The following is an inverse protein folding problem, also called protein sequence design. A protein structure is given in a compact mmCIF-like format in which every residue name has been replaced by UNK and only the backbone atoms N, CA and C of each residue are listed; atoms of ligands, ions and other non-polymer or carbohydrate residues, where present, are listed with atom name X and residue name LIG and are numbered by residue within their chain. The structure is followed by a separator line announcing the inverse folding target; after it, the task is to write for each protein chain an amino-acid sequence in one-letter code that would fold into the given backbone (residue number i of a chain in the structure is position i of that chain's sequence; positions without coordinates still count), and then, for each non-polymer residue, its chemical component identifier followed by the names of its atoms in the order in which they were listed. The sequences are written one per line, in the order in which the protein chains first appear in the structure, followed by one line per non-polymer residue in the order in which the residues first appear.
data_IF_522438914987
#
_entry.id   IF_522438914987
#
_cell.length_a   1.000
_cell.length_b   1.000
_cell.length_c   1.000
_cell.angle_alpha   90.00
_cell.angle_beta   90.00
_cell.angle_gamma   90.00
#
_symmetry.space_group_name_H-M   'P 1'
#
loop_
_entity.id
_entity.type
_entity.pdbx_description
1 polymer ?
#
# COMPACT_ATOMS: atom_id res chain seq x y z
N UNK A 1 35.66 -18.96 2.86
CA UNK A 1 35.13 -18.57 4.47
C UNK A 1 33.84 -19.05 4.40
N UNK A 2 33.09 -19.90 5.53
CA UNK A 2 31.74 -20.74 5.22
C UNK A 2 30.69 -20.11 5.83
N UNK A 3 29.31 -19.28 5.28
CA UNK A 3 28.84 -18.50 5.94
C UNK A 3 28.05 -19.22 6.98
N UNK A 4 27.37 -18.41 8.29
CA UNK A 4 27.58 -19.43 9.33
C UNK A 4 26.21 -17.97 9.88
N UNK A 5 25.17 -18.92 10.70
CA UNK A 5 23.98 -17.83 11.11
C UNK A 5 24.55 -17.00 12.54
N UNK A 6 24.28 -15.70 12.50
CA UNK A 6 24.28 -15.08 13.58
C UNK A 6 23.52 -15.19 15.02
N UNK A 7 22.59 -15.56 14.39
CA UNK A 7 21.61 -15.93 15.62
C UNK A 7 21.81 -16.92 16.84
N UNK A 8 21.56 -16.66 18.06
CA UNK A 8 21.76 -17.25 19.39
C UNK A 8 21.44 -18.79 19.46
N UNK A 9 22.05 -19.66 19.44
CA UNK A 9 21.34 -21.03 19.62
C UNK A 9 21.38 -21.68 18.22
N UNK A 10 22.14 -21.02 16.90
CA UNK A 10 22.08 -21.29 15.96
C UNK A 10 23.11 -21.83 14.60
N UNK A 11 22.74 -23.10 14.68
CA UNK A 11 23.85 -23.72 13.91
C UNK A 11 24.27 -23.64 12.75
N UNK A 12 23.31 -22.96 12.18
CA UNK A 12 22.75 -23.24 10.53
C UNK A 12 24.25 -22.64 10.07
N UNK A 13 24.48 -23.74 9.06
CA UNK A 13 26.26 -23.13 8.38
C UNK A 13 25.54 -23.55 6.83
N UNK A 14 26.21 -22.85 5.71
CA UNK A 14 25.96 -22.86 4.41
C UNK A 14 26.59 -24.60 3.94
N UNK A 15 25.93 -24.83 2.89
CA UNK A 15 25.54 -26.50 3.03
C UNK A 15 24.40 -27.22 3.33
N UNK A 16 23.85 -26.71 4.08
CA UNK A 16 22.39 -27.28 5.03
C UNK A 16 21.42 -27.09 3.56
N UNK A 17 20.91 -27.91 2.80
CA UNK A 17 19.41 -28.19 1.69
C UNK A 17 18.17 -26.88 2.58
N UNK A 18 17.92 -26.33 1.68
CA UNK A 18 16.65 -25.40 1.96
C UNK A 18 16.76 -24.37 3.00
N UNK A 19 18.17 -23.85 3.21
CA UNK A 19 18.42 -22.45 3.91
C UNK A 19 19.15 -21.47 3.45
N UNK A 20 18.18 -20.44 3.36
CA UNK A 20 18.81 -18.55 2.78
C UNK A 20 19.28 -17.86 3.58
N UNK A 21 20.43 -17.57 3.52
CA UNK A 21 20.79 -16.61 4.60
C UNK A 21 20.92 -15.47 4.36
N UNK A 22 20.36 -13.88 4.65
CA UNK A 22 19.82 -12.72 4.50
C UNK A 22 21.39 -11.93 5.02
N UNK A 23 21.53 -11.26 4.46
CA UNK A 23 22.31 -9.90 5.38
C UNK A 23 21.37 -9.06 5.66
N UNK A 24 22.18 -8.80 6.92
CA UNK A 24 21.67 -7.52 8.04
C UNK A 24 21.11 -6.45 7.28
N UNK A 25 20.29 -5.81 6.70
CA UNK A 25 19.92 -4.40 6.17
C UNK A 25 20.31 -3.22 6.53
N UNK A 26 21.27 -2.36 6.13
CA UNK A 26 21.82 -1.15 6.06
C UNK A 26 20.95 0.07 6.48
N UNK A 27 19.68 -0.05 7.06
CA UNK A 27 19.26 1.06 7.09
C UNK A 27 18.92 0.89 8.95
N UNK A 28 19.08 1.90 9.36
CA UNK A 28 19.65 2.17 10.62
C UNK A 28 18.21 1.68 11.50
N UNK A 29 16.70 2.18 11.39
CA UNK A 29 16.11 1.50 11.74
C UNK A 29 15.70 0.05 12.02
N UNK A 30 15.83 -0.70 10.48
CA UNK A 30 15.57 -1.82 10.50
C UNK A 30 16.46 -2.87 11.18
N UNK A 31 18.09 -2.24 10.74
CA UNK A 31 19.26 -3.03 11.52
C UNK A 31 18.90 -3.17 12.82
N UNK A 32 18.85 -1.66 13.58
CA UNK A 32 18.24 -1.91 15.21
C UNK A 32 17.32 -2.96 15.13
N UNK A 33 15.95 -2.70 14.66
CA UNK A 33 15.17 -4.09 14.77
C UNK A 33 15.85 -5.43 15.07
N UNK A 34 16.39 -5.86 13.94
CA UNK A 34 17.47 -6.70 13.81
C UNK A 34 18.33 -7.01 14.72
N UNK A 35 18.76 -5.90 15.20
CA UNK A 35 19.92 -6.39 16.78
C UNK A 35 19.07 -6.54 17.53
N UNK A 36 18.08 -5.93 17.90
CA UNK A 36 17.46 -5.97 19.24
C UNK A 36 16.84 -7.52 19.08
N UNK A 37 16.19 -8.02 17.87
CA UNK A 37 15.55 -8.97 17.84
C UNK A 37 16.61 -10.45 18.04
N UNK A 38 18.03 -10.03 17.47
CA UNK A 38 19.10 -11.58 17.99
C UNK A 38 19.37 -11.45 18.93
N UNK A 39 19.38 -9.94 19.79
CA UNK A 39 19.70 -9.76 21.33
C UNK A 39 21.16 -10.43 22.15
N UNK A 40 21.58 -10.19 21.31
CA UNK A 40 23.40 -10.27 21.87
C UNK A 40 24.11 -9.31 22.51
N UNK A 41 24.28 -9.46 23.95
CA UNK A 41 25.15 -8.42 25.12
C UNK A 41 26.47 -8.05 23.98
N UNK A 42 27.00 -6.87 23.94
CA UNK A 42 27.82 -6.18 23.41
C UNK A 42 28.43 -6.86 21.94
N UNK A 43 27.23 -6.60 20.83
CA UNK A 43 27.62 -7.27 19.29
C UNK A 43 27.28 -6.29 18.50
N UNK A 44 28.00 -6.18 17.68
CA UNK A 44 27.60 -5.49 16.42
C UNK A 44 27.17 -6.07 14.96
N UNK A 45 26.46 -5.86 14.66
CA UNK A 45 26.75 -6.74 13.27
C UNK A 45 27.48 -6.12 12.70
N UNK A 46 28.66 -6.89 11.56
CA UNK A 46 29.20 -7.14 10.57
C UNK A 46 29.07 -6.98 9.15
N UNK A 47 29.43 -6.61 8.05
CA UNK A 47 29.16 -6.97 6.82
C UNK A 47 28.83 -8.37 6.30
N UNK A 48 29.68 -9.52 6.98
CA UNK A 48 29.33 -10.59 6.93
C UNK A 48 28.66 -11.11 7.86
N UNK A 49 28.02 -10.47 8.60
CA UNK A 49 26.45 -11.22 9.59
C UNK A 49 25.59 -11.56 8.94
N UNK A 50 24.79 -12.75 9.20
CA UNK A 50 23.84 -13.22 8.23
C UNK A 50 22.83 -14.26 9.61
N UNK A 51 21.61 -13.76 9.26
CA UNK A 51 20.54 -14.66 9.99
C UNK A 51 19.71 -15.32 8.65
N UNK A 52 20.01 -16.60 9.04
CA UNK A 52 19.26 -18.26 8.19
C UNK A 52 17.54 -17.31 8.12
N UNK A 53 16.93 -18.58 7.10
CA UNK A 53 15.55 -18.21 6.69
C UNK A 53 14.78 -18.60 8.00
N UNK A 54 15.17 -19.55 8.43
CA UNK A 54 14.42 -20.20 10.08
C UNK A 54 13.95 -18.97 11.05
N UNK A 55 14.67 -17.93 10.49
CA UNK A 55 14.33 -17.01 12.01
C UNK A 55 13.31 -15.88 11.13
N UNK A 56 12.55 -16.31 9.86
CA UNK A 56 11.72 -15.85 9.72
C UNK A 56 10.08 -16.56 9.59
N UNK A 57 9.21 -16.30 9.31
CA UNK A 57 7.85 -16.78 10.00
C UNK A 57 7.36 -18.07 8.37
N UNK A 58 7.64 -17.12 7.63
CA UNK A 58 7.65 -17.88 6.29
C UNK A 58 9.04 -18.10 5.60
N UNK A 59 9.79 -18.07 6.20
CA UNK A 59 10.96 -18.77 5.80
C UNK A 59 12.37 -17.89 4.78
N UNK A 60 11.26 -16.60 5.11
CA UNK A 60 11.82 -15.32 3.70
C UNK A 60 11.70 -14.50 4.31
N UNK A 61 12.61 -13.48 4.46
CA UNK A 61 12.65 -11.98 4.39
C UNK A 61 11.57 -10.94 3.49
N UNK A 62 10.94 -10.58 3.89
CA UNK A 62 10.19 -9.42 3.42
C UNK A 62 10.71 -7.71 3.31
N UNK A 63 10.65 -7.28 2.29
CA UNK A 63 10.39 -5.97 2.44
C UNK A 63 9.94 -4.68 2.50
N UNK A 64 8.75 -4.97 2.61
CA UNK A 64 7.53 -4.27 3.40
C UNK A 64 7.42 -4.08 4.77
N UNK A 65 7.35 -2.95 5.49
CA UNK A 65 7.34 -2.64 6.37
C UNK A 65 6.21 -2.92 7.24
N UNK A 66 5.18 -3.31 6.88
CA UNK A 66 3.67 -4.06 7.29
C UNK A 66 3.62 -5.53 7.73
N UNK A 67 4.93 -5.73 6.90
CA UNK A 67 4.77 -7.68 7.13
C UNK A 67 5.31 -8.19 8.38
N UNK A 68 5.15 -8.92 9.04
CA UNK A 68 5.54 -9.57 10.36
C UNK A 68 7.08 -9.95 10.46
N UNK A 69 7.38 -10.47 8.57
CA UNK A 69 8.73 -11.02 8.18
C UNK A 69 9.63 -9.90 7.95
N UNK A 70 9.17 -8.58 8.21
CA UNK A 70 10.27 -7.54 8.33
C UNK A 70 11.33 -7.54 9.40
N UNK A 71 11.47 -7.89 9.86
CA UNK A 71 11.95 -8.59 10.89
C UNK A 71 11.92 -9.62 11.43
N UNK A 72 13.06 -10.50 11.90
CA UNK A 72 13.37 -12.02 12.10
C UNK A 72 12.71 -11.63 13.34
N UNK A 73 11.76 -12.41 14.08
CA UNK A 73 11.08 -12.84 15.12
C UNK A 73 10.88 -13.84 15.51
N UNK A 74 11.10 -15.17 15.08
CA UNK A 74 11.92 -16.40 15.29
C UNK A 74 12.93 -16.91 15.75
N UNK A 75 13.09 -16.83 17.91
CA UNK A 75 14.85 -16.93 18.12
C UNK A 75 14.16 -17.75 19.41
N UNK A 76 15.15 -18.67 19.88
CA UNK A 76 14.79 -19.68 21.31
C UNK A 76 14.54 -18.82 22.46
N UNK A 77 15.11 -17.27 22.28
CA UNK A 77 14.84 -16.70 23.55
C UNK A 77 13.43 -15.85 23.32
N UNK A 78 12.41 -15.96 22.23
CA UNK A 78 11.07 -14.97 22.32
C UNK A 78 10.33 -15.75 22.87
N UNK A 79 9.40 -15.36 23.37
CA UNK A 79 8.62 -15.83 24.23
C UNK A 79 7.19 -16.04 23.71
N UNK A 80 6.79 -17.26 24.17
CA UNK A 80 5.06 -18.24 23.44
C UNK A 80 4.03 -16.47 23.26
N UNK A 81 4.30 -15.74 23.90
CA UNK A 81 3.24 -14.93 24.04
C UNK A 81 3.42 -13.81 22.37
N UNK A 82 4.64 -13.44 22.50
CA UNK A 82 5.56 -12.78 21.41
C UNK A 82 5.31 -13.79 19.86
N UNK A 83 5.58 -14.72 19.94
CA UNK A 83 5.51 -15.78 18.88
C UNK A 83 3.90 -16.00 18.49
N UNK A 84 2.85 -16.10 19.29
CA UNK A 84 1.41 -15.93 19.05
C UNK A 84 1.20 -14.78 18.16
N UNK A 85 1.62 -13.47 19.10
CA UNK A 85 1.44 -12.42 18.25
C UNK A 85 1.96 -12.15 16.94
N UNK A 86 2.99 -12.84 16.49
CA UNK A 86 3.92 -12.62 15.41
C UNK A 86 2.62 -13.68 14.24
N UNK A 87 2.29 -14.32 14.55
CA UNK A 87 1.66 -15.24 13.71
C UNK A 87 0.50 -14.90 13.52
N UNK A 88 -0.44 -14.00 14.19
CA UNK A 88 -1.78 -13.57 13.99
C UNK A 88 -1.60 -12.47 13.50
N UNK A 89 -0.31 -11.49 13.42
CA UNK A 89 -0.49 -10.84 12.92
C UNK A 89 0.25 -11.19 11.33
N UNK A 90 0.76 -12.11 10.67
CA UNK A 90 1.02 -13.14 9.48
C UNK A 90 -0.25 -13.58 9.12
N UNK A 91 -1.42 -13.85 9.76
CA UNK A 91 -3.02 -14.17 9.41
C UNK A 91 -3.04 -12.72 8.96
N UNK A 92 -3.56 -11.87 9.41
CA UNK A 92 -4.00 -10.29 9.11
C UNK A 92 -3.35 -9.70 7.84
N UNK A 93 -2.20 -10.35 7.36
CA UNK A 93 -0.66 -9.56 6.79
C UNK A 93 -1.50 -10.22 5.56
N UNK A 94 -1.70 -11.77 5.18
CA UNK A 94 -1.86 -12.66 4.42
C UNK A 94 -3.34 -11.80 3.64
N UNK A 95 -4.39 -11.77 5.03
CA UNK A 95 -5.56 -11.84 4.41
C UNK A 95 -5.40 -10.19 3.43
N UNK A 96 -4.55 -8.97 3.97
CA UNK A 96 -5.20 -7.77 3.43
C UNK A 96 -4.15 -7.94 1.75
N UNK A 97 -2.77 -8.84 1.58
CA UNK A 97 -2.12 -9.36 0.53
C UNK A 97 -3.35 -9.65 -0.89
N UNK A 98 -4.09 -10.37 0.29
CA UNK A 98 -5.07 -11.33 -0.93
C UNK A 98 -6.31 -10.79 -1.52
N UNK A 99 -6.52 -9.18 -0.42
CA UNK A 99 -7.83 -8.70 -1.06
C UNK A 99 -6.30 -7.70 -1.82
N UNK A 100 -6.29 -6.77 -1.91
CA UNK A 100 -5.13 -6.30 -2.51
C UNK A 100 -5.23 -6.57 -3.76
N UNK A 101 -4.87 -7.78 -3.83
CA UNK A 101 -4.44 -8.30 -5.54
C UNK A 101 -5.69 -8.42 -5.92
N UNK A 102 -7.07 -9.17 -5.15
CA UNK A 102 -8.15 -9.48 -5.48
C UNK A 102 -8.67 -8.01 -6.15
N UNK A 103 -8.41 -6.37 -5.51
CA UNK A 103 -8.76 -5.39 -5.92
C UNK A 103 -7.91 -4.93 -7.17
N UNK A 104 -7.08 -5.14 -7.15
CA UNK A 104 -5.98 -4.84 -8.32
C UNK A 104 -6.59 -5.80 -9.78
N UNK A 105 -6.68 -7.14 -9.56
CA UNK A 105 -7.65 -8.19 -10.45
C UNK A 105 -8.63 -7.80 -11.05
N UNK A 106 -9.45 -7.02 -9.63
CA UNK A 106 -10.93 -6.55 -10.68
C UNK A 106 -11.06 -5.52 -11.17
N UNK A 107 -10.06 -4.69 -10.91
CA UNK A 107 -9.64 -3.33 -11.60
C UNK A 107 -9.31 -3.76 -13.29
N UNK A 108 -8.41 -4.35 -13.14
CA UNK A 108 -7.96 -4.78 -14.24
C UNK A 108 -8.92 -5.19 -15.33
N UNK A 109 -9.96 -6.32 -14.96
CA UNK A 109 -10.97 -7.12 -15.39
C UNK A 109 -11.93 -5.84 -15.75
N UNK A 110 -12.53 -4.65 -14.93
CA UNK A 110 -13.13 -3.65 -15.43
C UNK A 110 -12.75 -2.48 -16.66
N UNK A 111 -11.25 -2.76 -16.64
CA UNK A 111 -10.26 -1.95 -17.52
C UNK A 111 -10.43 -2.82 -18.72
N UNK A 112 -10.26 -3.82 -18.85
CA UNK A 112 -10.52 -4.68 -19.95
C UNK A 112 -11.47 -5.13 -20.36
N UNK A 113 -12.38 -4.84 -19.73
CA UNK A 113 -14.06 -5.14 -20.29
C UNK A 113 -13.99 -3.59 -20.99
N UNK A 114 -14.26 -2.61 -20.44
CA UNK A 114 -14.00 -1.16 -20.63
C UNK A 114 -13.58 -1.16 -22.22
N UNK A 115 -12.37 -1.64 -22.69
CA UNK A 115 -11.58 -1.36 -23.57
C UNK A 115 -12.41 -2.45 -24.81
N UNK A 116 -12.43 -4.00 -24.58
CA UNK A 116 -13.39 -3.89 -25.49
C UNK A 116 -14.94 -3.71 -26.01
N UNK A 117 -15.66 -3.21 -24.72
CA UNK A 117 -16.68 -2.54 -25.29
C UNK A 117 -16.57 -1.46 -26.53
N UNK A 118 -15.26 -0.66 -25.96
CA UNK A 118 -14.94 1.08 -27.24
C UNK A 118 -14.32 -0.12 -28.38
N UNK A 119 -13.63 -0.99 -28.37
CA UNK A 119 -13.18 -2.06 -29.54
C UNK A 119 -14.45 -2.51 -30.62
N UNK A 120 -15.50 -2.77 -29.39
CA UNK A 120 -17.02 -3.16 -30.43
C UNK A 120 -17.23 -1.71 -30.98
N UNK A 121 -17.69 -0.52 -30.16
CA UNK A 121 -18.32 0.30 -30.48
C UNK A 121 -17.56 1.02 -32.10
N UNK A 122 -16.33 0.73 -31.56
CA UNK A 122 -15.53 1.73 -32.87
C UNK A 122 -15.82 0.93 -34.41
N UNK A 123 -15.56 -1.09 -34.00
CA UNK A 123 -15.89 -1.33 -35.03
C UNK A 123 -17.29 -1.82 -35.95
N UNK A 124 -18.19 -0.71 -35.28
CA UNK A 124 -19.52 -0.70 -35.24
C UNK A 124 -19.79 0.49 -36.58
N UNK A 125 -18.95 1.26 -35.99
CA UNK A 125 -19.11 3.09 -36.62
C UNK A 125 -18.28 2.95 -38.16
N UNK A 126 -17.85 1.73 -38.08
CA UNK A 126 -16.47 1.10 -39.14
C UNK A 126 -17.30 0.36 -40.19
N UNK A 127 -18.36 -0.46 -39.99
CA UNK A 127 -19.30 -0.79 -40.75
C UNK A 127 -20.38 -0.07 -40.78
N UNK A 128 -20.76 1.03 -40.85
CA UNK A 128 -21.65 2.09 -41.18
C UNK A 128 -21.59 3.17 -42.53
N UNK A 129 -19.38 3.40 -42.52
CA UNK A 129 -18.92 4.36 -43.19
C UNK A 129 -18.67 3.47 -44.86
N UNK A 130 -18.61 2.14 -44.69
CA UNK A 130 -18.67 1.29 -46.50
C UNK A 130 -19.96 1.70 -47.02
N UNK A 131 -21.16 2.73 -46.89
CA UNK A 131 -21.98 3.12 -47.79
C UNK A 131 -22.45 4.95 -47.67
N UNK A 132 -21.04 5.61 -47.44
CA UNK A 132 -21.28 7.11 -48.07
C UNK A 132 -19.96 7.19 -48.31
N UNK A 133 -19.61 6.73 -49.50
CA UNK A 133 -18.68 7.53 -50.58
C UNK A 133 -19.72 7.76 -51.79
N UNK A 134 -20.49 8.02 -52.13
CA UNK A 134 -20.96 9.07 -52.93
C UNK A 134 -22.06 10.60 -52.59
N UNK A 135 -21.25 11.79 -53.16
CA UNK A 135 -21.81 12.99 -52.77
C UNK A 135 -22.00 13.45 -51.63
N UNK A 136 -20.99 14.39 -51.42
CA UNK A 136 -20.91 15.78 -50.87
C UNK A 136 -19.69 16.69 -51.04
N UNK A 137 -19.51 17.38 -51.88
CA UNK A 137 -18.52 18.19 -51.52
C UNK A 137 -19.22 19.48 -50.97
N UNK A 138 -19.08 20.30 -49.90
CA UNK A 138 -19.29 22.13 -49.97
C UNK A 138 -18.32 22.54 -48.92
N UNK A 139 -18.05 23.42 -49.18
CA UNK A 139 -17.00 24.41 -48.92
C UNK A 139 -16.74 25.09 -47.19
N UNK A 140 -15.69 25.06 -46.62
CA UNK A 140 -15.22 25.86 -45.75
C UNK A 140 -15.95 27.34 -45.92
N UNK A 141 -16.80 28.24 -44.72
CA UNK A 141 -16.41 30.07 -44.99
C UNK A 141 -15.87 30.21 -43.25
N UNK A 142 -14.83 31.25 -43.73
CA UNK A 142 -14.32 31.61 -42.18
C UNK A 142 -14.63 32.97 -41.76
N UNK A 143 -13.97 33.40 -40.52
CA UNK A 143 -14.19 34.64 -39.89
C UNK A 143 -14.74 34.83 -38.65
N UNK A 144 -14.12 34.85 -37.65
CA UNK A 144 -13.78 35.45 -36.14
C UNK A 144 -15.46 36.51 -35.51
N UNK A 145 -14.93 36.21 -34.42
CA UNK A 145 -15.07 36.71 -33.02
C UNK A 145 -16.14 38.10 -32.91
N UNK A 146 -17.24 38.05 -32.40
CA UNK A 146 -16.26 38.43 -30.71
C UNK A 146 -17.59 38.82 -29.65
N UNK A 147 -17.54 38.27 -28.77
CA UNK A 147 -18.14 38.14 -27.10
C UNK A 147 -16.75 37.81 -26.35
N UNK A 148 -15.96 39.01 -25.96
CA UNK A 148 -15.14 39.02 -24.78
C UNK A 148 -16.62 38.89 -23.37
N UNK A 149 -16.05 37.77 -23.08
CA UNK A 149 -16.37 37.31 -20.99
C UNK A 149 -14.93 36.87 -20.48
N UNK A 150 -14.97 38.13 -19.65
CA UNK A 150 -13.34 37.91 -19.06
C UNK A 150 -12.76 36.66 -18.47
N UNK A 151 -11.48 36.37 -19.12
CA UNK A 151 -11.11 35.04 -18.73
C UNK A 151 -10.98 35.00 -16.85
N UNK A 152 -11.14 33.76 -16.03
CA UNK A 152 -9.69 33.51 -15.46
C UNK A 152 -10.19 34.18 -13.72
N UNK A 153 -10.47 33.09 -13.41
CA UNK A 153 -10.48 32.71 -11.89
C UNK A 153 -11.34 31.31 -11.32
N UNK A 154 -12.45 30.58 -11.32
CA UNK A 154 -13.17 29.45 -10.50
C UNK A 154 -13.08 28.51 -11.64
N UNK A 155 -12.07 27.12 -12.19
CA UNK A 155 -12.27 26.55 -11.94
C UNK A 155 -10.73 25.80 -11.83
N UNK A 156 -9.43 26.45 -11.64
CA UNK A 156 -8.54 26.07 -10.98
C UNK A 156 -8.25 25.98 -9.79
N UNK A 157 -9.16 26.37 -8.92
CA UNK A 157 -8.92 26.07 -7.38
C UNK A 157 -10.21 24.97 -7.25
N UNK A 158 -10.40 24.44 -7.66
CA UNK A 158 -11.46 23.44 -7.32
C UNK A 158 -10.26 21.96 -7.45
N UNK A 159 -9.15 22.13 -8.27
CA UNK A 159 -8.24 20.92 -8.53
C UNK A 159 -7.08 20.89 -7.23
N UNK A 160 -6.97 21.93 -6.12
CA UNK A 160 -5.75 22.20 -5.56
C UNK A 160 -6.33 21.79 -4.09
N UNK A 161 -8.17 21.29 -3.85
CA UNK A 161 -8.14 21.39 -2.38
C UNK A 161 -8.97 19.58 -2.62
N UNK A 162 -9.00 18.88 -3.87
CA UNK A 162 -8.90 17.43 -3.77
C UNK A 162 -7.57 16.08 -3.63
N UNK A 163 -6.53 17.43 -3.42
CA UNK A 163 -5.37 16.51 -3.97
C UNK A 163 -4.92 15.93 -2.97
N UNK A 164 -5.13 15.41 -1.60
CA UNK A 164 -4.85 14.92 -0.87
C UNK A 164 -5.11 13.42 -0.38
N UNK A 165 -7.04 13.55 -0.43
CA UNK A 165 -7.52 12.49 -0.33
C UNK A 165 -7.63 10.54 -1.16
N UNK A 166 -7.53 10.82 -2.49
CA UNK A 166 -8.09 10.29 -3.13
C UNK A 166 -6.78 8.68 -3.16
N UNK A 167 -5.26 9.23 -2.73
CA UNK A 167 -4.98 7.94 -2.65
C UNK A 167 -4.38 8.05 -1.18
N UNK A 168 -5.40 7.55 -0.38
CA UNK A 168 -5.69 6.96 0.58
C UNK A 168 -6.77 6.16 0.24
N UNK A 169 -7.81 6.62 -0.05
CA UNK A 169 -9.18 5.89 0.11
C UNK A 169 -8.69 4.03 -0.72
N UNK A 170 -7.53 4.33 -1.66
CA UNK A 170 -7.62 3.56 -2.75
C UNK A 170 -6.49 2.28 -1.89
N UNK A 171 -6.16 2.65 -0.35
CA UNK A 171 -5.42 1.71 -0.17
C UNK A 171 -6.11 1.02 1.52
N UNK A 172 -7.15 1.72 1.39
CA UNK A 172 -8.01 1.28 2.25
C UNK A 172 -8.64 -0.11 2.19
N UNK A 173 -8.70 -1.26 3.10
CA UNK A 173 -9.60 -2.30 3.23
C UNK A 173 -10.24 -2.51 4.21
N UNK A 174 -11.40 -3.37 4.03
CA UNK A 174 -12.60 -3.58 5.15
C UNK A 174 -12.22 -3.87 6.15
N UNK A 175 -12.45 -2.96 6.77
CA UNK A 175 -11.97 -3.49 8.23
C UNK A 175 -11.06 -2.22 8.78
N UNK A 176 -10.36 -1.49 8.18
CA UNK A 176 -9.49 -0.46 8.23
C UNK A 176 -9.83 0.36 9.10
N UNK A 177 -9.38 0.95 10.08
CA UNK A 177 -10.03 2.05 11.46
C UNK A 177 -8.58 3.42 10.80
N UNK A 178 -9.73 4.21 10.56
CA UNK A 178 -9.51 5.52 10.19
C UNK A 178 -9.91 6.89 11.33
N UNK A 179 -8.30 7.42 11.64
CA UNK A 179 -8.65 8.58 12.86
C UNK A 179 -8.96 9.26 11.81
N UNK A 180 -9.83 10.12 12.40
CA UNK A 180 -10.19 11.30 11.77
C UNK A 180 -10.27 12.75 12.77
N UNK A 181 -9.09 13.50 12.52
CA UNK A 181 -9.13 14.81 13.30
C UNK A 181 -10.09 15.73 12.96
N UNK A 182 -10.06 16.47 14.01
CA UNK A 182 -10.81 17.81 13.73
C UNK A 182 -11.40 18.63 12.05
N UNK A 183 -12.46 17.87 11.59
CA UNK A 183 -12.72 18.47 10.05
C UNK A 183 -12.73 18.03 9.41
N UNK A 184 -12.27 16.44 9.45
CA UNK A 184 -13.23 15.35 8.48
C UNK A 184 -14.37 14.66 8.03
N UNK A 185 -15.09 15.60 7.29
CA UNK A 185 -16.49 15.12 7.21
C UNK A 185 -17.11 13.80 6.02
N UNK A 186 -16.35 12.77 6.66
CA UNK A 186 -16.62 11.27 5.73
C UNK A 186 -17.43 10.92 5.28
N UNK A 187 -18.95 11.26 5.72
CA UNK A 187 -19.71 10.65 5.88
C UNK A 187 -20.78 9.60 4.77
N UNK A 188 -20.02 9.59 3.40
CA UNK A 188 -20.24 9.40 2.46
C UNK A 188 -19.37 8.38 1.48
N UNK A 189 -17.48 8.63 1.66
CA UNK A 189 -17.18 7.87 0.77
C UNK A 189 -16.83 6.67 1.93
N UNK A 190 -16.31 6.79 3.11
CA UNK A 190 -15.69 5.21 3.74
C UNK A 190 -16.81 4.99 4.14
N UNK A 191 -18.41 4.80 4.14
CA UNK A 191 -19.22 3.99 4.04
C UNK A 191 -19.71 2.88 2.71
N UNK A 192 -19.29 3.50 1.70
CA UNK A 192 -18.97 2.49 0.35
C UNK A 192 -17.93 1.98 0.70
N UNK A 193 -16.68 1.47 1.69
CA UNK A 193 -15.50 0.63 1.35
C UNK A 193 -15.00 0.26 2.88
N UNK A 194 -16.31 -0.08 3.70
CA UNK A 194 -17.00 -0.84 4.87
C UNK A 194 -15.84 -0.61 5.96
N UNK A 195 -14.78 1.15 5.79
CA UNK A 195 -13.96 0.65 7.10
C UNK A 195 -15.17 1.49 8.27
N UNK A 196 -14.89 1.27 9.27
CA UNK A 196 -15.31 1.61 10.50
C UNK A 196 -14.73 2.84 11.09
N UNK A 197 -15.60 4.13 11.08
CA UNK A 197 -15.14 5.08 11.83
C UNK A 197 -15.31 5.20 13.59
N UNK A 198 -14.11 5.42 13.91
CA UNK A 198 -14.29 6.00 15.57
C UNK A 198 -14.73 7.59 15.57
N UNK A 199 -15.58 7.97 16.41
CA UNK A 199 -15.77 9.38 16.29
C UNK A 199 -14.99 10.21 16.85
N UNK A 200 -14.95 11.53 16.64
CA UNK A 200 -13.84 12.32 17.52
C UNK A 200 -13.84 12.32 18.96
N UNK A 201 -12.99 11.81 19.71
CA UNK A 201 -13.09 12.07 20.77
C UNK A 201 -12.43 13.67 21.28
N UNK A 202 -14.18 14.73 21.31
CA UNK A 202 -13.64 15.70 21.75
C UNK A 202 -13.54 15.92 23.44
N UNK A 203 -12.37 16.13 23.55
CA UNK A 203 -11.27 16.65 25.03
C UNK A 203 -11.41 18.10 24.86
N UNK A 204 -11.44 18.49 25.39
CA UNK A 204 -10.69 20.33 25.26
C UNK A 204 -12.16 20.73 26.06
N UNK A 205 -11.79 21.69 26.79
CA UNK A 205 -11.42 22.78 27.73
C UNK A 205 -11.88 23.10 29.10
N UNK A 206 -11.10 23.21 30.11
CA UNK A 206 -11.23 24.39 31.06
C UNK A 206 -10.10 24.37 32.18
N UNK A 207 -8.67 24.77 31.49
CA UNK A 207 -8.22 25.52 33.00
C UNK A 207 -8.77 27.14 33.17
N UNK A 208 -9.40 26.97 34.76
CA UNK A 208 -9.41 28.27 34.84
C UNK A 208 -9.68 28.18 36.73
N UNK A 209 -8.72 28.77 37.19
CA UNK A 209 -9.33 29.51 39.04
C UNK A 209 -9.34 28.70 40.03
N UNK A 210 -8.10 29.17 41.00
CA UNK A 210 -7.80 28.94 42.35
C UNK A 210 -9.17 28.88 43.30
N UNK A 211 -10.12 27.83 43.83
CA UNK A 211 -9.72 28.46 45.80
C UNK A 211 -9.71 26.77 45.91
#
# INVERSE_FOLDING_TARGET
MVISCCAVGCANRQGKANISFYRIPFDGERRQRWVAAISRKNWQPSKYSRICSEHFLQGQKSDDPLSPDYVPSVFVHTKSPEKRRALGSLGKYQVREAMKKKKRQELSKREAARALNLSAEMNALGEAEDKIVEEASISEPSVKCDAMCQTDLTSDYTELLEFECHGFLDNLLPGDLILADRGFRIQEQVGLYCARETPAFTRGEKTAGRC
#
